data_IF_277214984259
#
_entry.id   IF_277214984259
#
_cell.length_a   1.000
_cell.length_b   1.000
_cell.length_c   1.000
_cell.angle_alpha   90.00
_cell.angle_beta   90.00
_cell.angle_gamma   90.00
#
_symmetry.space_group_name_H-M   'P 1'
#
loop_
_entity.id
_entity.type
_entity.pdbx_description
1 polymer ?
#
# COMPACT_ATOMS: atom_id res chain seq x y z
N UNK A 1 -18.82 1.91 -7.28
CA UNK A 1 -17.91 2.05 -8.04
C UNK A 1 -16.57 1.33 -6.99
N UNK A 2 -15.80 0.54 -7.60
CA UNK A 2 -14.96 -0.02 -6.53
C UNK A 2 -13.49 0.44 -7.55
N UNK A 3 -12.67 1.56 -6.70
CA UNK A 3 -11.52 2.03 -7.34
C UNK A 3 -10.38 0.94 -7.16
N UNK A 4 -10.02 -0.12 -7.57
CA UNK A 4 -8.79 -1.14 -7.88
C UNK A 4 -7.87 -0.73 -8.75
N UNK A 5 -6.96 0.61 -8.39
CA UNK A 5 -5.91 0.87 -9.02
C UNK A 5 -4.89 0.45 -8.00
N UNK A 6 -3.55 0.95 -8.91
CA UNK A 6 -2.46 0.52 -7.82
C UNK A 6 -2.13 1.40 -6.81
N UNK A 7 -1.24 1.01 -5.86
CA UNK A 7 -0.69 1.56 -4.41
C UNK A 7 0.03 2.64 -4.72
N UNK A 8 0.08 3.29 -5.80
CA UNK A 8 0.67 3.83 -6.37
C UNK A 8 0.79 5.82 -6.37
N UNK A 9 1.90 6.68 -6.14
CA UNK A 9 1.37 7.55 -6.47
C UNK A 9 0.64 8.53 -7.23
N UNK A 10 0.46 8.15 -8.77
CA UNK A 10 -0.58 7.90 -9.79
C UNK A 10 -1.87 7.60 -9.60
N UNK A 11 -1.81 6.10 -9.39
CA UNK A 11 -3.05 5.24 -8.76
C UNK A 11 -3.68 6.07 -7.82
N UNK A 12 -3.21 7.24 -6.93
CA UNK A 12 -3.81 7.42 -5.65
C UNK A 12 -4.52 9.24 -6.34
N UNK A 13 -3.72 9.56 -6.81
CA UNK A 13 -4.06 10.74 -7.65
C UNK A 13 -5.28 10.75 -8.74
N UNK A 14 -5.00 9.41 -9.79
CA UNK A 14 -6.39 8.81 -10.83
C UNK A 14 -7.08 8.80 -9.71
N UNK A 15 -7.48 7.99 -8.40
CA UNK A 15 -8.51 7.67 -7.33
C UNK A 15 -9.26 9.04 -6.90
N UNK A 16 -8.14 9.89 -6.65
CA UNK A 16 -8.64 11.33 -6.42
C UNK A 16 -9.89 12.12 -7.10
N UNK A 17 -9.21 11.71 -8.45
CA UNK A 17 -9.76 12.67 -9.79
C UNK A 17 -10.94 11.79 -9.58
N UNK A 18 -11.02 10.86 -9.81
CA UNK A 18 -12.16 9.80 -10.44
C UNK A 18 -13.21 10.03 -9.29
N UNK A 19 -13.16 10.29 -7.85
CA UNK A 19 -13.94 10.46 -6.25
C UNK A 19 -14.18 11.96 -6.91
N UNK A 20 -13.58 12.89 -6.91
CA UNK A 20 -14.35 14.38 -7.14
C UNK A 20 -15.17 14.34 -8.56
N UNK A 21 -14.70 13.68 -9.16
CA UNK A 21 -16.06 13.54 -10.78
C UNK A 21 -17.27 12.81 -10.28
N UNK A 22 -17.37 12.08 -9.74
CA UNK A 22 -18.72 11.07 -9.13
C UNK A 22 -18.98 11.76 -7.84
N UNK A 23 -18.36 12.73 -6.94
CA UNK A 23 -19.56 13.63 -6.19
C UNK A 23 -20.64 14.00 -6.01
N UNK A 24 -21.13 14.42 -7.55
CA UNK A 24 -22.35 14.84 -7.45
C UNK A 24 -23.40 14.18 -7.55
N UNK A 25 -22.94 12.05 -8.06
CA UNK A 25 -23.77 11.20 -8.62
C UNK A 25 -23.86 10.42 -6.75
N UNK A 26 -25.51 10.05 -6.88
CA UNK A 26 -25.65 9.20 -5.75
C UNK A 26 -24.91 7.82 -5.91
N UNK A 27 -23.96 7.45 -5.95
CA UNK A 27 -22.94 6.15 -6.04
C UNK A 27 -22.16 5.90 -4.77
N UNK A 28 -21.99 5.14 -4.30
CA UNK A 28 -20.79 4.30 -3.30
C UNK A 28 -19.34 4.61 -3.97
N UNK A 29 -18.49 5.60 -3.89
CA UNK A 29 -17.40 5.44 -4.21
C UNK A 29 -16.59 4.21 -2.92
N UNK A 30 -15.94 3.41 -3.42
CA UNK A 30 -14.84 2.69 -2.30
C UNK A 30 -13.75 2.07 -3.14
N UNK A 31 -12.69 2.06 -2.53
CA UNK A 31 -11.34 1.47 -3.04
C UNK A 31 -10.55 0.31 -1.91
N UNK A 32 -10.31 -0.39 -2.38
CA UNK A 32 -9.29 -1.87 -1.83
C UNK A 32 -8.60 -1.32 -0.85
N UNK A 33 -8.68 -1.79 0.17
CA UNK A 33 -7.37 -1.63 1.37
C UNK A 33 -6.22 -1.65 1.07
N UNK A 34 -5.39 -0.12 1.07
CA UNK A 34 -4.03 -0.15 1.34
C UNK A 34 -3.38 -0.28 2.70
N UNK A 35 -2.45 -1.16 3.07
CA UNK A 35 -1.59 -1.00 4.03
C UNK A 35 -0.57 -2.76 4.15
N UNK A 36 -0.72 -2.70 5.26
CA UNK A 36 0.63 -3.45 5.30
C UNK A 36 -0.18 -4.71 5.17
N UNK A 37 0.10 -5.88 4.57
CA UNK A 37 0.01 -6.91 4.09
C UNK A 37 -0.81 -8.37 5.63
N UNK A 38 -1.56 -8.55 6.15
CA UNK A 38 -1.36 -9.63 7.39
C UNK A 38 -0.82 -10.31 7.17
N UNK A 39 0.61 -10.68 7.87
CA UNK A 39 1.58 -11.75 7.62
C UNK A 39 2.82 -11.16 7.19
N UNK A 40 2.94 -9.70 7.28
CA UNK A 40 4.39 -9.28 6.55
C UNK A 40 4.63 -9.05 8.50
N UNK A 41 4.77 -9.65 9.71
CA UNK A 41 5.63 -9.92 10.46
C UNK A 41 7.39 -10.60 10.10
N UNK A 42 7.82 -11.36 8.96
CA UNK A 42 8.60 -12.08 8.57
C UNK A 42 8.94 -11.92 7.31
N UNK A 43 8.85 -10.36 6.67
CA UNK A 43 9.67 -10.19 5.67
C UNK A 43 10.86 -8.73 6.01
N UNK A 44 10.41 -8.49 7.01
CA UNK A 44 11.24 -6.90 7.07
C UNK A 44 12.32 -7.28 8.62
N UNK A 45 12.05 -8.53 9.20
CA UNK A 45 13.53 -9.01 9.70
C UNK A 45 14.81 -8.83 8.91
N UNK A 46 15.15 -8.30 8.96
CA UNK A 46 16.86 -8.13 8.86
C UNK A 46 17.90 -8.58 7.98
N UNK A 47 17.92 -8.17 7.01
CA UNK A 47 18.51 -8.14 6.25
C UNK A 47 20.01 -7.18 6.75
N UNK A 48 19.68 -5.95 7.74
CA UNK A 48 20.84 -5.12 8.01
C UNK A 48 21.38 -6.05 9.61
N UNK A 49 20.06 -7.19 10.40
CA UNK A 49 20.31 -7.36 11.50
C UNK A 49 21.17 -9.03 11.29
N UNK A 50 20.79 -9.64 10.43
CA UNK A 50 21.12 -11.02 9.69
C UNK A 50 22.63 -10.14 9.50
N UNK A 51 23.21 -9.17 8.61
CA UNK A 51 24.09 -8.70 7.90
C UNK A 51 25.23 -8.32 9.88
N UNK A 52 24.88 -7.83 10.63
CA UNK A 52 25.27 -7.59 11.70
C UNK A 52 25.17 -8.69 12.70
N UNK A 53 24.71 -9.72 13.05
CA UNK A 53 24.68 -11.33 13.40
C UNK A 53 26.06 -11.81 12.37
N UNK A 54 26.30 -11.62 11.24
CA UNK A 54 27.70 -11.82 10.76
C UNK A 54 28.76 -11.41 10.99
N UNK A 55 29.05 -9.97 10.43
CA UNK A 55 29.95 -9.17 11.22
C UNK A 55 30.26 -9.49 12.69
N UNK A 56 29.58 -9.90 13.71
CA UNK A 56 29.73 -9.82 14.81
C UNK A 56 30.51 -11.42 15.01
N UNK A 57 30.74 -12.26 14.16
CA UNK A 57 31.51 -13.56 14.16
C UNK A 57 32.93 -13.19 13.43
N UNK A 58 33.79 -12.83 14.27
CA UNK A 58 35.12 -12.72 13.56
C UNK A 58 35.96 -12.03 12.38
#
# INVERSE_FOLDING_TARGET
VILALNATVDGQTTAHYITDRLAHLPVKVTRLAHGVPVGGELDHLDDGTIAAAMASRR
#
